data_IF_911855930506
#
_entry.id   IF_911855930506
#
_cell.length_a   1.000
_cell.length_b   1.000
_cell.length_c   1.000
_cell.angle_alpha   90.00
_cell.angle_beta   90.00
_cell.angle_gamma   90.00
#
_symmetry.space_group_name_H-M   'P 1'
#
loop_
_entity.id
_entity.type
_entity.pdbx_description
1 polymer ?
#
# COMPACT_ATOMS: atom_id res chain seq x y z
N UNK A 1 -14.05 12.22 -6.58
CA UNK A 1 -13.01 11.92 -6.38
C UNK A 1 -11.60 11.73 -7.05
N UNK A 2 -10.99 12.30 -7.64
CA UNK A 2 -10.02 12.02 -8.84
C UNK A 2 -8.99 11.01 -8.08
N UNK A 3 -8.53 10.44 -9.39
CA UNK A 3 -7.43 9.05 -9.05
C UNK A 3 -5.62 9.62 -8.15
N UNK A 4 -5.53 10.85 -8.79
CA UNK A 4 -4.66 11.78 -8.58
C UNK A 4 -4.67 12.12 -6.80
N UNK A 5 -6.24 12.99 -6.50
CA UNK A 5 -6.44 12.77 -5.19
C UNK A 5 -6.04 11.94 -4.05
N UNK A 6 -6.22 10.64 -4.21
CA UNK A 6 -6.47 9.10 -3.62
C UNK A 6 -4.79 9.15 -3.90
N UNK A 7 -4.42 9.03 -4.44
CA UNK A 7 -2.66 8.74 -4.73
C UNK A 7 -2.26 10.01 -3.48
N UNK A 8 -2.34 11.24 -4.02
CA UNK A 8 -1.32 11.92 -2.98
C UNK A 8 -2.12 11.87 -1.35
N UNK A 9 -3.59 11.93 -0.93
CA UNK A 9 -3.52 11.49 -0.06
C UNK A 9 -3.12 9.60 0.37
N UNK A 10 -2.95 8.64 -0.33
CA UNK A 10 -2.16 7.39 0.22
C UNK A 10 -0.65 8.03 0.11
N UNK A 11 0.09 8.52 -0.71
CA UNK A 11 1.86 9.42 -0.11
C UNK A 11 1.49 9.67 1.08
N UNK A 12 0.57 10.90 1.77
CA UNK A 12 0.45 11.40 2.03
C UNK A 12 0.46 10.90 3.68
N UNK A 13 -0.34 9.91 4.20
CA UNK A 13 -0.36 8.95 4.84
C UNK A 13 0.95 8.06 5.35
N UNK A 14 1.48 7.63 3.94
CA UNK A 14 2.63 6.50 4.29
C UNK A 14 3.78 7.57 4.48
N UNK A 15 4.01 8.65 4.19
CA UNK A 15 5.27 9.62 4.05
C UNK A 15 4.82 9.92 6.08
N UNK A 16 3.79 10.11 6.48
CA UNK A 16 3.47 10.81 7.99
C UNK A 16 3.52 9.44 8.74
N UNK A 17 2.80 8.66 8.37
CA UNK A 17 3.19 7.10 9.01
C UNK A 17 4.54 6.70 9.17
N UNK A 18 5.60 7.35 8.25
CA UNK A 18 6.96 7.02 8.03
C UNK A 18 8.01 8.33 9.12
N UNK A 19 7.30 9.55 9.34
CA UNK A 19 7.87 10.41 9.67
C UNK A 19 7.66 9.90 11.56
N UNK A 20 6.51 9.91 11.73
CA UNK A 20 5.71 9.05 13.25
C UNK A 20 6.56 8.29 13.49
N UNK A 21 6.38 7.05 12.61
CA UNK A 21 7.55 6.02 13.09
C UNK A 21 8.67 6.01 13.45
N UNK A 22 9.54 7.14 13.11
CA UNK A 22 11.01 7.46 13.26
C UNK A 22 11.02 8.59 14.49
N UNK A 23 9.80 9.26 14.67
CA UNK A 23 9.55 9.59 16.14
C UNK A 23 9.70 9.05 16.98
N UNK A 24 8.80 7.65 17.39
CA UNK A 24 8.09 7.13 18.55
C UNK A 24 9.48 6.08 19.17
N UNK A 25 10.22 5.24 17.52
CA UNK A 25 11.41 4.37 17.92
C UNK A 25 11.99 4.76 17.15
N UNK A 26 13.46 4.94 18.25
CA UNK A 26 14.64 4.74 17.80
C UNK A 26 15.20 2.86 17.95
N UNK A 27 14.81 1.84 17.26
CA UNK A 27 15.06 0.43 18.24
C UNK A 27 16.57 0.86 18.41
N UNK A 28 17.24 -0.12 19.73
CA UNK A 28 18.12 -0.58 19.81
C UNK A 28 19.69 -0.36 18.81
N UNK A 29 18.86 -1.16 17.61
CA UNK A 29 19.72 -1.08 16.68
C UNK A 29 19.90 -0.17 15.04
N UNK A 30 18.77 1.27 15.37
CA UNK A 30 18.82 2.20 15.16
C UNK A 30 20.10 3.01 15.44
N UNK A 31 20.78 3.52 15.10
CA UNK A 31 21.70 4.61 15.89
C UNK A 31 21.01 5.91 15.86
N UNK A 32 20.60 6.46 17.13
CA UNK A 32 20.03 7.78 17.46
C UNK A 32 20.46 8.68 15.79
N UNK A 33 19.75 8.55 15.09
CA UNK A 33 20.64 8.85 13.43
C UNK A 33 19.70 10.05 13.17
N UNK A 34 19.78 11.19 13.69
CA UNK A 34 18.95 12.28 13.16
C UNK A 34 17.86 12.69 13.04
N UNK A 35 17.53 13.63 13.80
CA UNK A 35 15.87 14.03 13.77
C UNK A 35 15.34 14.74 12.50
N UNK A 36 16.14 15.09 11.79
CA UNK A 36 16.34 15.42 9.83
C UNK A 36 15.34 14.14 9.31
N UNK A 37 15.54 12.85 9.58
CA UNK A 37 14.52 12.25 8.18
C UNK A 37 13.35 12.30 8.90
N UNK A 38 13.00 12.14 10.10
CA UNK A 38 11.51 12.34 10.75
C UNK A 38 11.13 13.39 10.34
N UNK A 39 11.36 14.70 10.25
CA UNK A 39 11.33 15.86 9.99
C UNK A 39 10.84 15.93 8.44
N UNK A 40 11.46 15.20 7.46
CA UNK A 40 12.00 15.49 6.09
C UNK A 40 10.44 14.48 5.78
N UNK A 41 10.42 13.45 6.27
CA UNK A 41 9.07 12.64 6.25
C UNK A 41 7.50 13.35 6.58
N UNK A 42 7.75 13.64 7.47
CA UNK A 42 6.77 14.67 7.95
C UNK A 42 6.13 16.10 7.26
N UNK A 43 7.13 16.75 6.96
CA UNK A 43 7.49 17.82 6.01
C UNK A 43 6.78 17.67 4.67
N UNK A 44 7.29 16.51 4.13
CA UNK A 44 7.25 16.03 2.47
C UNK A 44 5.42 15.51 2.47
N UNK A 45 5.00 15.06 3.77
CA UNK A 45 3.83 14.02 4.18
C UNK A 45 2.31 15.21 3.68
N UNK A 46 3.19 16.55 4.54
CA UNK A 46 1.97 17.74 4.51
C UNK A 46 2.18 18.28 3.26
N UNK A 47 3.38 18.56 2.56
CA UNK A 47 3.84 18.93 0.92
C UNK A 47 3.09 18.51 -0.48
N UNK A 48 2.93 17.22 0.20
CA UNK A 48 2.12 16.20 -1.00
C UNK A 48 0.58 16.71 -1.13
N UNK A 49 0.20 17.46 -0.44
CA UNK A 49 -1.15 18.20 -0.56
C UNK A 49 -1.19 19.34 -1.04
N UNK A 50 0.26 20.30 -0.65
CA UNK A 50 -0.41 21.64 -1.06
C UNK A 50 -0.80 21.55 -2.85
N UNK A 51 -0.37 21.07 -4.13
CA UNK A 51 -0.57 20.97 -5.13
C UNK A 51 -2.47 21.08 -5.14
N UNK A 52 -2.64 20.10 -4.07
CA UNK A 52 -4.33 20.09 -4.70
C UNK A 52 -5.31 21.54 -4.62
N UNK A 53 -4.34 22.68 -3.55
CA UNK A 53 -4.87 23.64 -3.40
C UNK A 53 -4.14 24.50 -4.47
N UNK A 54 -3.13 24.38 -5.38
CA UNK A 54 -3.02 25.16 -6.48
C UNK A 54 -2.80 24.47 -7.77
N UNK A 55 -4.26 24.29 -7.84
CA UNK A 55 -4.28 23.74 -9.26
C UNK A 55 -3.55 24.12 -10.58
N UNK A 56 -3.62 25.69 -10.87
CA UNK A 56 -3.08 26.44 -11.92
C UNK A 56 -1.54 26.42 -11.89
N UNK A 57 -0.85 26.07 -11.03
CA UNK A 57 1.00 26.33 -10.60
C UNK A 57 1.19 25.22 -11.10
N UNK A 58 1.24 24.86 -12.43
CA UNK A 58 2.04 23.78 -12.78
C UNK A 58 3.41 23.30 -12.49
N UNK A 59 4.46 24.47 -12.61
CA UNK A 59 6.06 24.63 -12.12
C UNK A 59 5.84 24.00 -10.99
N UNK A 60 5.54 24.84 -9.86
CA UNK A 60 5.30 24.72 -8.44
C UNK A 60 4.77 23.01 -8.17
N UNK A 61 4.16 22.36 -8.80
CA UNK A 61 3.59 21.34 -8.05
C UNK A 61 4.22 20.25 -8.58
N UNK A 62 5.20 20.76 -9.91
CA UNK A 62 6.16 19.25 -10.38
C UNK A 62 7.46 20.20 -10.02
N UNK A 63 7.77 20.77 -8.97
CA UNK A 63 9.15 21.25 -8.37
C UNK A 63 8.93 20.33 -6.78
N UNK A 64 7.36 20.43 -6.41
CA UNK A 64 7.46 20.02 -5.15
C UNK A 64 7.26 18.29 -5.03
N UNK A 65 6.54 17.46 -6.40
CA UNK A 65 6.63 16.44 -6.48
C UNK A 65 7.64 15.80 -6.73
N UNK A 66 9.05 16.61 -7.27
CA UNK A 66 9.95 15.93 -7.41
C UNK A 66 10.69 15.73 -6.10
N UNK A 67 10.51 15.95 -5.10
CA UNK A 67 10.95 16.28 -4.07
C UNK A 67 10.62 14.78 -3.49
N UNK A 68 9.73 14.07 -4.03
CA UNK A 68 9.17 13.01 -3.40
C UNK A 68 10.38 11.89 -3.91
N UNK A 69 11.02 12.08 -4.87
CA UNK A 69 12.19 11.15 -5.49
C UNK A 69 12.96 10.58 -4.23
N UNK A 70 13.77 11.22 -3.67
CA UNK A 70 14.42 11.29 -2.80
C UNK A 70 13.74 10.66 -1.42
N UNK A 71 12.21 11.23 -1.15
CA UNK A 71 11.40 10.03 -0.45
C UNK A 71 11.60 8.43 -0.18
N UNK A 72 11.11 8.43 -1.58
CA UNK A 72 11.33 6.68 -2.63
C UNK A 72 12.55 6.07 -2.17
N UNK A 73 13.34 7.05 -2.43
CA UNK A 73 15.00 6.61 -2.68
C UNK A 73 15.15 5.82 -0.80
N UNK A 74 15.13 6.69 0.20
CA UNK A 74 14.69 6.43 1.30
C UNK A 74 14.19 5.52 2.02
N UNK A 75 13.07 5.43 1.50
CA UNK A 75 11.96 3.97 2.13
C UNK A 75 12.47 2.96 1.17
N UNK A 76 13.22 2.53 -0.19
CA UNK A 76 13.80 1.87 -0.99
C UNK A 76 15.40 1.30 0.45
N UNK A 77 15.72 2.45 0.90
CA UNK A 77 17.00 2.06 1.27
C UNK A 77 16.66 1.72 2.95
N UNK A 78 15.91 1.68 3.62
CA UNK A 78 14.73 1.56 4.57
C UNK A 78 14.46 -0.30 4.40
N UNK A 79 13.72 -0.31 3.60
CA UNK A 79 13.06 -1.80 3.43
C UNK A 79 14.18 -2.47 2.92
N UNK A 80 15.49 -1.98 2.31
CA UNK A 80 17.04 -3.06 1.44
C UNK A 80 17.82 -3.18 3.37
N UNK A 81 17.32 -2.54 4.27
CA UNK A 81 18.35 -2.90 5.35
C UNK A 81 17.36 -3.50 6.36
N UNK A 82 16.13 -3.07 6.17
CA UNK A 82 15.08 -4.15 6.92
C UNK A 82 15.29 -5.16 6.11
N UNK A 83 15.25 -5.90 5.13
CA UNK A 83 15.29 -7.03 4.34
C UNK A 83 16.85 -7.65 5.01
N UNK A 84 18.15 -7.27 4.72
CA UNK A 84 19.26 -7.69 4.88
C UNK A 84 19.58 -8.35 6.28
N UNK A 85 18.76 -6.83 7.69
CA UNK A 85 18.79 -7.76 8.95
C UNK A 85 18.00 -8.50 9.42
N UNK A 86 16.56 -9.09 8.31
CA UNK A 86 16.22 -10.06 8.82
C UNK A 86 16.39 -11.24 8.76
N UNK A 87 17.28 -11.48 7.84
CA UNK A 87 18.07 -12.60 7.77
C UNK A 87 16.92 -13.78 6.71
N UNK A 88 15.96 -13.04 6.60
CA UNK A 88 14.99 -13.55 5.22
C UNK A 88 14.91 -13.19 3.68
N UNK A 89 14.09 -13.59 3.15
CA UNK A 89 14.19 -14.03 1.81
C UNK A 89 13.69 -12.11 1.12
N UNK A 90 13.83 -12.26 -0.38
CA UNK A 90 13.99 -11.01 -0.83
C UNK A 90 12.19 -10.55 -0.79
N UNK A 91 11.40 -11.23 -0.54
CA UNK A 91 9.93 -11.05 -0.32
C UNK A 91 9.84 -9.67 0.71
N UNK A 92 10.94 -9.87 2.17
CA UNK A 92 10.83 -8.58 3.04
C UNK A 92 11.13 -6.90 2.36
N UNK A 93 11.85 -7.52 0.92
CA UNK A 93 12.19 -5.85 0.59
C UNK A 93 10.93 -5.78 0.07
N UNK A 94 10.59 -6.72 -0.93
CA UNK A 94 9.15 -6.74 -2.05
C UNK A 94 7.78 -6.69 -1.45
N UNK A 95 8.00 -6.84 -0.32
CA UNK A 95 6.26 -6.32 0.15
C UNK A 95 6.20 -4.97 0.57
N UNK A 96 7.36 -4.15 0.69
CA UNK A 96 7.43 -2.69 0.58
C UNK A 96 7.29 -2.20 -0.71
N UNK A 97 7.05 -2.54 -1.89
CA UNK A 97 7.04 -2.28 -3.43
C UNK A 97 6.09 -1.09 -3.10
N UNK A 98 4.82 -1.26 -2.40
CA UNK A 98 4.11 -0.43 -2.41
C UNK A 98 4.40 0.81 -1.92
N UNK A 99 5.08 0.74 -1.20
CA UNK A 99 5.39 1.78 -0.14
C UNK A 99 6.08 2.60 -0.90
N UNK A 100 7.55 2.42 -0.96
CA UNK A 100 8.26 2.82 -2.16
C UNK A 100 7.95 3.40 -3.74
N UNK A 101 6.83 2.87 -3.66
CA UNK A 101 6.43 3.32 -4.88
C UNK A 101 5.20 4.27 -5.02
N UNK A 102 4.84 4.53 -3.91
CA UNK A 102 3.65 5.45 -4.02
C UNK A 102 4.11 7.14 -3.99
N UNK A 103 5.40 7.22 -3.93
CA UNK A 103 6.01 8.58 -3.97
C UNK A 103 6.60 9.29 -5.51
N UNK A 104 6.93 7.71 -6.10
CA UNK A 104 7.27 7.60 -7.34
C UNK A 104 6.10 8.08 -8.14
N UNK A 105 4.77 7.17 -7.90
CA UNK A 105 3.77 7.00 -8.26
C UNK A 105 2.88 8.90 -8.55
N UNK A 106 2.93 9.53 -7.26
CA UNK A 106 2.54 10.83 -7.65
C UNK A 106 3.64 11.35 -8.76
N UNK A 107 4.84 11.33 -8.35
CA UNK A 107 5.47 12.01 -9.10
C UNK A 107 5.28 12.17 -10.71
N UNK A 108 5.00 10.34 -10.97
CA UNK A 108 5.17 9.90 -12.37
C UNK A 108 3.40 10.74 -13.14
N UNK A 109 2.55 10.30 -11.96
CA UNK A 109 1.08 11.40 -12.63
C UNK A 109 1.12 13.01 -12.71
N UNK A 110 2.22 13.25 -11.58
CA UNK A 110 2.37 14.96 -12.16
C UNK A 110 2.55 15.16 -13.87
N UNK A 111 3.62 14.31 -14.02
CA UNK A 111 4.44 14.52 -15.45
C UNK A 111 3.37 14.08 -16.55
N UNK A 112 3.15 12.59 -16.41
CA UNK A 112 2.50 12.44 -17.57
C UNK A 112 0.87 11.52 -17.54
N UNK A 113 0.13 12.33 -16.47
CA UNK A 113 -1.34 12.12 -16.08
C UNK A 113 -1.10 10.83 -15.53
N UNK A 114 -2.83 10.68 -14.87
CA UNK A 114 -3.50 9.05 -14.96
C UNK A 114 -3.20 8.45 -15.98
N UNK A 115 -2.54 7.21 -16.64
CA UNK A 115 -2.31 6.26 -17.53
C UNK A 115 -2.48 5.14 -17.74
N UNK A 116 -2.63 4.01 -19.00
CA UNK A 116 -2.50 3.00 -18.96
C UNK A 116 -1.42 2.37 -18.78
N UNK A 117 -0.23 3.05 -18.24
CA UNK A 117 1.07 2.52 -17.72
C UNK A 117 1.11 3.16 -16.59
N UNK A 118 0.74 4.13 -16.11
CA UNK A 118 0.29 4.16 -14.46
C UNK A 118 -0.63 3.48 -13.87
N UNK A 119 -1.49 3.21 -14.55
CA UNK A 119 -2.56 2.02 -14.24
C UNK A 119 -1.53 0.51 -13.59
N UNK A 120 -0.90 0.66 -14.75
CA UNK A 120 -0.31 -0.87 -14.48
C UNK A 120 1.00 -1.11 -13.75
N UNK A 121 2.05 0.17 -13.37
CA UNK A 121 2.40 0.05 -12.10
C UNK A 121 2.15 0.30 -10.80
N UNK A 122 0.96 0.90 -10.48
CA UNK A 122 0.11 0.50 -9.64
C UNK A 122 -0.25 -0.67 -9.39
N UNK A 123 -0.75 -1.50 -10.08
CA UNK A 123 -0.82 -2.97 -10.10
C UNK A 123 0.36 -3.65 -9.79
N UNK A 124 1.60 -3.30 -10.51
CA UNK A 124 2.67 -4.25 -10.44
C UNK A 124 3.08 -3.76 -8.94
N UNK A 125 2.71 -2.98 -7.67
CA UNK A 125 3.13 -2.50 -6.38
C UNK A 125 2.16 -3.16 -5.82
N UNK A 126 0.89 -2.99 -6.18
CA UNK A 126 0.11 -4.21 -5.42
C UNK A 126 0.26 -5.20 -5.24
N UNK A 127 0.26 -6.06 -6.96
CA UNK A 127 0.41 -7.56 -6.89
C UNK A 127 1.59 -7.85 -6.17
N UNK A 128 2.94 -6.79 -5.81
CA UNK A 128 4.24 -7.48 -5.25
C UNK A 128 4.22 -7.32 -4.18
N UNK A 129 3.42 -6.43 -3.10
CA UNK A 129 2.59 -6.50 -1.46
C UNK A 129 1.98 -7.70 -1.15
N UNK A 130 1.15 -7.72 -2.22
CA UNK A 130 0.22 -8.98 -1.69
C UNK A 130 0.91 -10.71 -2.57
N UNK A 131 1.80 -10.62 -2.79
CA UNK A 131 2.83 -12.12 -3.31
C UNK A 131 3.53 -11.98 -2.19
N UNK A 132 4.40 -11.21 -1.95
CA UNK A 132 5.59 -11.40 -0.58
C UNK A 132 4.91 -11.27 0.66
N UNK A 133 3.70 -10.51 0.77
CA UNK A 133 3.20 -10.85 2.42
C UNK A 133 2.52 -12.25 1.98
N UNK A 134 1.97 -12.75 1.28
CA UNK A 134 1.34 -13.86 0.81
C UNK A 134 2.45 -15.23 1.10
N UNK A 135 3.46 -15.15 0.56
CA UNK A 135 4.52 -15.74 0.57
C UNK A 135 5.10 -15.79 2.19
N UNK A 136 5.24 -15.39 3.07
CA UNK A 136 5.27 -15.05 4.33
C UNK A 136 4.00 -15.82 4.95
N UNK A 137 3.06 -15.47 4.69
CA UNK A 137 2.16 -16.30 5.59
C UNK A 137 1.85 -17.45 4.77
N UNK A 138 2.08 -18.07 3.89
CA UNK A 138 2.58 -19.84 3.62
C UNK A 138 3.64 -19.88 4.99
N UNK A 139 4.62 -19.43 4.71
CA UNK A 139 5.41 -19.83 5.35
C UNK A 139 6.70 -20.80 5.00
N UNK A 140 7.18 -20.30 3.23
CA UNK A 140 7.38 -21.28 1.99
C UNK A 140 9.21 -21.04 2.81
N UNK A 141 9.71 -22.60 3.50
CA UNK A 141 11.20 -22.17 3.95
C UNK A 141 11.63 -23.43 2.96
N UNK A 142 12.54 -22.66 1.98
CA UNK A 142 13.91 -23.27 1.76
C UNK A 142 15.19 -23.12 2.05
N UNK A 143 15.83 -23.86 1.45
CA UNK A 143 17.46 -23.42 1.83
C UNK A 143 18.35 -22.05 0.88
N UNK A 144 17.32 -21.99 0.16
CA UNK A 144 17.82 -21.22 -0.65
C UNK A 144 17.65 -19.69 0.17
N UNK A 145 18.48 -18.79 0.54
CA UNK A 145 17.86 -17.82 0.93
C UNK A 145 17.06 -16.56 0.79
N UNK A 146 17.39 -15.67 -0.72
CA UNK A 146 16.49 -15.10 -0.92
C UNK A 146 14.97 -15.50 -1.14
N UNK A 147 15.06 -17.28 -1.48
CA UNK A 147 13.81 -17.81 -1.30
C UNK A 147 13.11 -18.17 -0.12
N UNK A 148 13.53 -17.82 1.27
CA UNK A 148 13.30 -18.27 2.38
C UNK A 148 12.16 -17.53 3.31
N UNK A 149 11.10 -17.63 3.07
CA UNK A 149 9.79 -16.31 3.66
C UNK A 149 9.30 -17.35 4.68
N UNK A 150 9.98 -17.36 5.62
CA UNK A 150 8.99 -18.38 7.04
C UNK A 150 8.04 -17.21 7.39
N UNK A 151 6.94 -18.09 8.05
CA UNK A 151 6.06 -17.17 8.74
C UNK A 151 6.96 -16.42 9.53
N UNK A 152 6.51 -14.92 10.39
CA UNK A 152 7.34 -14.25 11.19
C UNK A 152 6.29 -14.26 12.70
N UNK A 153 7.33 -14.74 13.83
CA UNK A 153 6.34 -15.05 14.96
C UNK A 153 4.86 -13.86 14.87
N UNK A 154 5.47 -12.81 14.78
CA UNK A 154 4.59 -11.17 15.04
C UNK A 154 2.62 -11.80 14.53
N UNK A 155 3.05 -12.75 12.71
CA UNK A 155 1.80 -13.19 12.47
C UNK A 155 1.28 -14.13 13.01
N UNK A 156 1.61 -14.91 13.90
CA UNK A 156 0.86 -16.09 14.59
C UNK A 156 0.59 -15.25 15.86
N UNK A 157 0.91 -14.54 16.34
CA UNK A 157 0.45 -13.58 17.78
C UNK A 157 -0.82 -12.49 17.09
N UNK A 158 -0.26 -11.62 15.84
CA UNK A 158 -1.43 -10.87 15.96
C UNK A 158 -2.74 -11.26 15.32
N UNK A 159 -2.44 -12.76 14.32
CA UNK A 159 -4.27 -13.78 13.65
C UNK A 159 -4.08 -14.27 14.83
N UNK A 160 -3.67 -14.47 16.16
CA UNK A 160 -4.77 -14.90 17.34
C UNK A 160 -4.78 -13.90 18.12
N UNK A 161 -4.28 -12.72 18.31
CA UNK A 161 -4.90 -11.97 19.67
C UNK A 161 -6.34 -11.25 18.70
N UNK A 162 -6.06 -10.84 17.42
CA UNK A 162 -6.77 -10.29 16.77
C UNK A 162 -8.62 -11.41 16.67
N UNK A 163 -8.19 -12.65 16.65
CA UNK A 163 -9.13 -13.70 16.03
C UNK A 163 -9.28 -14.69 17.81
N UNK A 164 -9.47 -14.10 18.60
CA UNK A 164 -9.13 -14.45 19.89
C UNK A 164 -9.00 -16.39 20.12
N UNK A 165 -7.81 -16.73 19.18
CA UNK A 165 -7.07 -18.05 19.08
C UNK A 165 -6.53 -18.67 20.29
N UNK A 166 -7.13 -19.32 20.81
CA UNK A 166 -6.03 -19.80 21.53
C UNK A 166 -4.78 -21.01 21.11
N UNK A 167 -4.91 -21.48 19.95
CA UNK A 167 -3.68 -22.09 19.30
C UNK A 167 -2.67 -21.53 17.91
N UNK A 168 -1.67 -21.66 18.25
CA UNK A 168 -0.89 -20.80 17.01
C UNK A 168 -1.06 -22.50 15.62
N UNK A 169 -1.36 -23.21 16.03
CA UNK A 169 -1.35 -24.05 14.73
C UNK A 169 -2.99 -23.55 13.67
N UNK A 170 -3.60 -23.17 14.78
CA UNK A 170 -5.08 -22.37 13.96
C UNK A 170 -4.92 -21.53 13.53
N UNK A 171 -3.98 -20.54 14.20
CA UNK A 171 -3.65 -19.16 13.86
C UNK A 171 -3.10 -19.46 12.25
N UNK A 172 -2.03 -20.40 12.07
CA UNK A 172 -0.98 -21.28 11.13
C UNK A 172 -1.97 -21.35 9.91
N UNK A 173 -3.25 -22.39 10.22
CA UNK A 173 -4.13 -22.11 9.33
C UNK A 173 -4.42 -21.55 8.41
N UNK A 174 -5.42 -20.27 9.39
CA UNK A 174 -5.61 -19.44 8.71
C UNK A 174 -4.97 -18.55 8.27
N UNK A 175 -3.49 -18.19 8.49
CA UNK A 175 -2.57 -17.48 7.84
C UNK A 175 -2.07 -18.70 6.67
N UNK A 176 -2.36 -19.63 5.99
CA UNK A 176 -2.32 -20.31 5.03
C UNK A 176 -3.18 -19.71 4.39
N UNK A 177 -4.32 -20.21 4.58
CA UNK A 177 -6.00 -19.40 3.75
C UNK A 177 -5.42 -18.46 3.27
N UNK A 178 -5.56 -16.98 3.89
CA UNK A 178 -4.93 -15.95 3.86
C UNK A 178 -3.97 -15.92 2.72
N UNK A 179 -2.37 -16.24 2.99
CA UNK A 179 -1.59 -16.50 1.81
C UNK A 179 -2.11 -16.75 0.54
N UNK A 180 -2.65 -18.22 0.78
CA UNK A 180 -3.35 -18.57 -0.91
C UNK A 180 -4.18 -17.32 -1.55
N UNK A 181 -4.98 -17.35 -0.86
CA UNK A 181 -5.99 -15.74 -1.11
C UNK A 181 -5.55 -14.74 -1.59
N UNK A 182 -4.33 -14.04 -1.41
CA UNK A 182 -3.16 -12.97 -1.36
C UNK A 182 -2.56 -13.43 -2.88
N UNK A 183 -1.98 -14.68 -3.43
CA UNK A 183 -1.14 -15.12 -4.24
C UNK A 183 -2.54 -14.81 -5.49
N UNK A 184 -3.58 -15.69 -5.15
CA UNK A 184 -4.72 -15.86 -6.10
C UNK A 184 -5.20 -14.44 -6.55
N UNK A 185 -5.50 -13.28 -5.61
CA UNK A 185 -5.73 -12.11 -5.76
C UNK A 185 -5.09 -10.95 -6.78
N UNK A 186 -3.38 -11.44 -6.13
CA UNK A 186 -2.73 -10.39 -7.02
C UNK A 186 -2.47 -10.62 -8.71
N UNK A 187 -2.30 -12.29 -8.68
CA UNK A 187 -2.63 -12.90 -10.29
C UNK A 187 -4.11 -12.13 -10.82
N UNK A 188 -5.37 -12.72 -10.23
CA UNK A 188 -6.50 -12.47 -10.54
C UNK A 188 -6.73 -10.51 -10.96
N UNK A 189 -6.15 -9.73 -9.98
CA UNK A 189 -5.97 -8.38 -10.54
C UNK A 189 -5.58 -8.42 -11.87
N UNK A 190 -4.85 -8.89 -12.84
CA UNK A 190 -4.39 -9.06 -13.77
C UNK A 190 -5.34 -9.55 -15.03
N UNK A 191 -6.32 -10.51 -14.72
CA UNK A 191 -7.09 -10.99 -15.68
C UNK A 191 -8.94 -9.94 -15.17
N UNK A 192 -9.36 -9.82 -16.67
CA UNK A 192 -10.24 -8.71 -16.53
C UNK A 192 -11.42 -8.96 -15.88
N UNK A 193 -12.27 -10.17 -16.04
CA UNK A 193 -12.97 -10.64 -15.10
C UNK A 193 -13.04 -11.13 -14.13
N UNK A 194 -11.44 -10.97 -13.22
CA UNK A 194 -11.54 -11.89 -11.60
C UNK A 194 -11.19 -9.93 -11.05
N UNK A 195 -10.36 -9.61 -11.94
CA UNK A 195 -9.82 -7.91 -11.57
C UNK A 195 -10.92 -7.19 -10.20
N UNK A 196 -12.08 -7.13 -10.67
CA UNK A 196 -13.33 -6.79 -9.76
C UNK A 196 -13.10 -7.44 -8.28
N UNK A 197 -13.71 -8.61 -7.99
CA UNK A 197 -13.77 -9.21 -6.80
C UNK A 197 -11.89 -9.23 -6.31
N UNK A 198 -10.91 -9.65 -6.85
CA UNK A 198 -9.82 -9.75 -6.19
C UNK A 198 -8.99 -8.05 -5.59
N UNK A 199 -9.55 -7.27 -6.42
CA UNK A 199 -9.63 -5.74 -6.03
C UNK A 199 -10.03 -5.32 -4.79
N UNK A 200 -11.44 -5.92 -4.80
CA UNK A 200 -12.76 -5.99 -3.20
C UNK A 200 -11.91 -7.20 -2.24
N UNK A 201 -11.36 -8.18 -2.61
CA UNK A 201 -10.36 -8.36 -1.55
C UNK A 201 -9.52 -7.83 -1.14
N UNK A 202 -7.97 -7.23 -2.04
CA UNK A 202 -7.02 -6.70 -1.60
C UNK A 202 -7.60 -5.42 -0.74
N UNK A 203 -8.44 -4.69 -1.53
CA UNK A 203 -9.08 -3.33 -0.24
C UNK A 203 -9.11 -4.06 1.22
N UNK A 204 -10.13 -4.65 1.05
CA UNK A 204 -10.68 -5.21 2.78
C UNK A 204 -9.17 -5.90 2.97
N UNK A 205 -8.78 -6.97 2.77
CA UNK A 205 -7.66 -7.16 3.80
C UNK A 205 -6.36 -6.82 3.83
N UNK A 206 -6.10 -6.11 3.13
CA UNK A 206 -4.85 -5.12 3.11
C UNK A 206 -5.04 -4.08 4.01
N UNK A 207 -6.64 -3.75 4.40
CA UNK A 207 -7.18 -2.51 5.18
C UNK A 207 -6.74 -4.05 6.37
N UNK A 208 -7.55 -4.77 6.66
CA UNK A 208 -7.60 -5.52 7.92
C UNK A 208 -5.39 -6.00 8.49
N UNK A 209 -4.99 -6.42 7.83
CA UNK A 209 -3.76 -6.90 7.72
C UNK A 209 -3.02 -5.50 8.90
N UNK A 210 -3.12 -4.14 7.89
CA UNK A 210 -2.75 -2.92 8.30
C UNK A 210 -2.77 -2.60 9.98
N UNK A 211 -4.82 -2.44 9.98
CA UNK A 211 -5.46 -2.78 11.39
C UNK A 211 -4.67 -3.74 12.54
N UNK A 212 -4.56 -5.01 11.79
CA UNK A 212 -4.06 -5.89 12.80
C UNK A 212 -3.03 -5.20 14.15
N UNK A 213 -2.13 -4.80 13.76
CA UNK A 213 -0.58 -3.79 14.24
C UNK A 213 -1.55 -3.19 15.53
N UNK A 214 -2.04 -1.97 15.34
CA UNK A 214 -2.83 -1.39 16.47
C UNK A 214 -3.57 -2.23 17.13
N UNK A 215 -4.43 -3.18 16.57
CA UNK A 215 -5.57 -3.88 17.46
C UNK A 215 -4.71 -5.12 18.16
N UNK A 216 -3.40 -6.09 17.49
CA UNK A 216 -2.86 -7.37 18.72
C UNK A 216 -2.12 -6.25 19.51
N UNK A 217 -1.67 -5.33 19.56
CA UNK A 217 -0.69 -4.75 20.21
C UNK A 217 -1.48 -3.66 21.32
N UNK A 218 -3.02 -3.73 21.18
CA UNK A 218 -3.06 -2.65 22.17
C UNK A 218 -3.11 -2.56 23.28
N UNK A 219 -3.07 -1.61 24.66
CA UNK A 219 -2.81 -2.03 25.52
C UNK A 219 -4.42 -0.77 26.09
N UNK A 220 -5.55 -1.30 26.64
CA UNK A 220 -6.15 -0.19 27.13
C UNK A 220 -5.69 0.31 28.71
N UNK A 221 -5.12 -0.12 29.12
CA UNK A 221 -4.50 0.79 30.60
C UNK A 221 -3.23 1.82 29.80
N UNK A 222 -3.02 1.53 28.39
CA UNK A 222 -1.50 2.76 28.31
C UNK A 222 -2.20 2.96 26.70
N UNK A 223 -3.16 3.25 26.88
CA UNK A 223 -3.73 3.74 25.30
C UNK A 223 -3.07 4.47 23.88
N UNK A 224 -2.25 5.41 24.97
CA UNK A 224 -1.62 6.69 24.34
C UNK A 224 -0.41 6.14 24.16
N UNK A 225 0.40 5.57 24.61
CA UNK A 225 1.44 4.73 24.29
C UNK A 225 1.37 3.64 22.92
N UNK A 226 0.02 2.59 23.74
CA UNK A 226 -0.24 1.73 22.39
C UNK A 226 -0.64 2.38 20.94
N UNK A 227 -0.96 3.48 21.06
CA UNK A 227 -1.57 4.24 19.41
C UNK A 227 -0.28 5.13 18.76
N UNK A 228 0.44 5.45 19.73
CA UNK A 228 1.56 6.54 19.00
C UNK A 228 2.94 4.99 19.01
N UNK A 229 3.13 4.24 19.30
CA UNK A 229 3.75 2.60 18.51
C UNK A 229 3.46 2.16 17.51
N UNK A 230 2.04 1.79 17.74
CA UNK A 230 1.26 1.02 16.48
C UNK A 230 0.88 1.30 15.26
N UNK A 231 0.06 2.80 15.59
CA UNK A 231 -0.76 3.64 14.56
C UNK A 231 0.15 3.98 13.11
N UNK A 232 1.48 4.62 13.66
CA UNK A 232 2.49 4.51 12.41
C UNK A 232 2.87 3.22 11.63
N UNK A 233 2.70 2.27 12.33
CA UNK A 233 2.55 0.97 11.27
C UNK A 233 1.11 0.69 10.80
N UNK A 234 0.09 1.22 10.75
CA UNK A 234 -0.99 1.26 9.75
C UNK A 234 -1.07 1.94 8.63
N UNK A 235 -0.55 3.26 9.15
CA UNK A 235 -0.31 4.33 8.07
C UNK A 235 1.22 4.29 7.34
N UNK A 236 2.13 3.72 7.68
CA UNK A 236 2.95 3.48 6.47
C UNK A 236 2.41 2.17 5.75
N UNK A 237 1.78 1.09 5.88
CA UNK A 237 0.84 0.25 4.67
C UNK A 237 -0.09 0.88 4.66
N UNK A 238 -0.78 2.16 4.27
CA UNK A 238 -1.78 2.27 3.47
C UNK A 238 -1.67 2.35 2.63
N UNK A 239 -0.63 2.04 1.61
CA UNK A 239 -0.87 1.78 -0.17
C UNK A 239 -1.34 0.82 -0.70
N UNK A 240 -1.45 -0.42 0.51
CA UNK A 240 -1.48 -2.25 0.71
C UNK A 240 -3.10 -2.03 0.38
N UNK A 241 -4.18 -1.31 1.25
CA UNK A 241 -5.16 -0.76 1.02
C UNK A 241 -6.13 0.27 -0.38
N UNK A 242 -5.08 1.27 -0.47
CA UNK A 242 -5.24 2.37 -0.76
C UNK A 242 -5.10 2.64 -2.26
N UNK A 243 -3.87 1.58 -2.64
CA UNK A 243 -3.60 1.26 -4.33
C UNK A 243 -5.09 0.36 -4.54
N UNK A 244 -5.16 -0.57 -4.24
CA UNK A 244 -6.36 -1.50 -4.97
C UNK A 244 -7.56 -0.74 -4.98
N UNK A 245 -7.91 0.21 -3.89
CA UNK A 245 -9.12 0.81 -3.83
C UNK A 245 -8.93 1.68 -4.99
N UNK A 246 -8.32 2.84 -5.48
CA UNK A 246 -7.76 3.33 -6.53
C UNK A 246 -8.41 3.05 -7.95
N UNK A 247 -7.24 1.28 -8.13
CA UNK A 247 -7.96 0.59 -9.14
C UNK A 247 -9.51 0.28 -8.97
N UNK A 248 -10.00 0.00 -7.62
CA UNK A 248 -11.49 -0.46 -7.43
C UNK A 248 -12.33 0.24 -8.45
N UNK A 249 -12.25 1.59 -7.76
CA UNK A 249 -13.11 3.04 -8.46
C UNK A 249 -12.85 2.97 -9.62
N UNK A 250 -11.64 3.24 -10.43
CA UNK A 250 -11.62 3.49 -12.12
C UNK A 250 -11.70 1.91 -12.94
N UNK A 251 -12.37 0.83 -12.08
CA UNK A 251 -12.51 -0.49 -12.45
C UNK A 251 -14.33 -0.22 -12.86
N UNK A 252 -14.95 0.63 -11.23
CA UNK A 252 -15.89 0.72 -11.20
C UNK A 252 -16.89 1.32 -12.67
N UNK A 253 -16.43 2.32 -12.68
CA UNK A 253 -16.45 3.45 -13.89
C UNK A 253 -16.98 3.06 -15.04
N UNK A 254 -15.74 1.68 -15.70
CA UNK A 254 -15.59 1.15 -16.75
C UNK A 254 -16.92 0.17 -16.75
N UNK A 255 -17.42 -0.44 -15.79
CA UNK A 255 -18.77 -1.29 -16.05
C UNK A 255 -20.19 -0.62 -16.07
N UNK A 256 -19.60 0.80 -15.25
CA UNK A 256 -21.09 1.37 -15.88
C UNK A 256 -21.18 2.10 -17.68
N UNK A 257 -20.16 2.25 -18.37
CA UNK A 257 -19.74 2.30 -19.20
C UNK A 257 -20.45 0.91 -20.14
N UNK A 258 -20.30 -0.25 -19.67
CA UNK A 258 -20.94 -1.18 -20.75
C UNK A 258 -22.41 -1.19 -20.26
N UNK A 259 -22.84 -0.93 -19.48
CA UNK A 259 -24.09 -0.87 -18.80
C UNK A 259 -24.77 0.86 -19.26
N UNK A 260 -24.43 1.29 -19.95
CA UNK A 260 -25.12 2.36 -20.46
C UNK A 260 -25.69 1.90 -22.11
N UNK A 261 -27.26 1.77 -22.40
CA UNK A 261 -27.35 1.93 -24.06
C UNK A 261 -27.09 2.50 -24.43
N UNK A 262 -25.80 2.20 -25.60
CA UNK A 262 -25.53 3.19 -26.41
C UNK A 262 -26.67 3.99 -27.15
N UNK A 263 -26.53 4.94 -26.98
CA UNK A 263 -27.20 5.93 -27.56
C UNK A 263 -27.18 6.30 -29.00
N UNK A 264 -28.60 5.91 -29.62
CA UNK A 264 -28.85 5.48 -30.71
C UNK A 264 -28.37 6.72 -31.45
N UNK A 265 -27.59 6.47 -32.57
CA UNK A 265 -27.50 7.93 -32.92
C UNK A 265 -28.38 8.65 -34.05
N UNK A 266 -28.92 9.74 -33.05
CA UNK A 266 -30.46 10.18 -34.08
C UNK A 266 -29.95 10.55 -35.27
N UNK A 267 -30.34 9.51 -36.34
CA UNK A 267 -30.22 9.84 -37.63
C UNK A 267 -31.19 10.61 -38.17
N UNK A 268 -30.90 12.05 -38.72
CA UNK A 268 -31.43 12.85 -38.94
C UNK A 268 -32.99 12.87 -39.55
N UNK A 269 -33.99 13.54 -38.99
CA UNK A 269 -34.95 13.37 -40.06
C UNK A 269 -34.62 14.58 -41.14
N UNK A 270 -34.21 14.26 -42.45
CA UNK A 270 -34.20 14.67 -43.28
C UNK A 270 -35.69 14.95 -43.56
N UNK A 271 -35.66 16.14 -43.94
CA UNK A 271 -36.70 16.65 -44.59
C UNK A 271 -37.53 16.21 -45.73
N UNK A 272 -38.90 15.88 -45.78
CA UNK A 272 -39.60 15.52 -46.82
C UNK A 272 -40.71 16.97 -46.68
N UNK A 273 -40.92 17.42 -47.96
CA UNK A 273 -41.09 18.45 -48.75
C UNK A 273 -42.36 19.38 -48.64
#
# INVERSE_FOLDING_TARGET
>A
MSANLLLRATCSLTLLGYGWKLSGDSPAWYPRGVAWENEFFLILGILVLVPLFLPEKKTLTRVLDTLLIPASAFIIFFSYQKWILSGVGIGQFLEHAAQFGIPLLVWLTTFIGWNGAVKKLVMICASAAFIFHGLFAIGISVPVEWLNHPTPDKFFFMTAQCLGLESNATAGKVLLVAGLLDLVAAVAIWIRPARFPALIYMVIWGFLTALARPVAYFDASAVAESLFVWAPEFFTRAPHWLLPLILLKESGTFRNRINEPASVPELSRQEQP
#
